data_IF_525949613232
#
_entry.id   IF_525949613232
#
_cell.length_a   1.000
_cell.length_b   1.000
_cell.length_c   1.000
_cell.angle_alpha   90.00
_cell.angle_beta   90.00
_cell.angle_gamma   90.00
#
_symmetry.space_group_name_H-M   'P 1'
#
loop_
_entity.id
_entity.type
_entity.pdbx_description
1 polymer ?
#
# COMPACT_ATOMS: atom_id res chain seq x y z
N UNK A 1 -5.06 -0.91 20.18
CA UNK A 1 -5.36 -1.24 18.55
C UNK A 1 -3.91 -1.07 17.79
N UNK A 2 -3.40 -2.19 16.88
CA UNK A 2 -2.14 -1.96 16.04
C UNK A 2 -1.90 -0.87 15.25
N UNK A 3 -0.83 -0.61 15.20
CA UNK A 3 -0.33 0.91 14.32
C UNK A 3 -0.74 0.57 13.01
N UNK A 4 -1.02 2.14 12.14
CA UNK A 4 -1.47 1.33 11.06
C UNK A 4 -0.84 1.18 9.87
N UNK A 5 0.74 1.20 10.03
CA UNK A 5 2.24 0.89 9.93
C UNK A 5 2.60 -0.28 9.35
N UNK A 6 2.20 -1.15 10.78
CA UNK A 6 1.83 -2.44 10.95
C UNK A 6 0.78 -2.86 9.95
N UNK A 7 -0.25 -2.52 9.94
CA UNK A 7 -1.38 -3.09 9.55
C UNK A 7 -1.50 -2.80 7.13
N UNK A 8 -0.49 -2.14 7.04
CA UNK A 8 -0.17 -1.55 5.71
C UNK A 8 0.76 -3.09 5.32
N UNK A 9 1.84 -3.17 6.41
CA UNK A 9 2.86 -3.93 6.30
C UNK A 9 2.18 -5.38 5.81
N UNK A 10 1.12 -5.94 7.00
CA UNK A 10 0.54 -7.05 6.55
C UNK A 10 0.05 -7.30 5.59
N UNK A 11 -0.84 -5.96 4.92
CA UNK A 11 -1.61 -6.02 3.64
C UNK A 11 -1.14 -6.62 2.74
N UNK A 12 0.33 -5.31 2.76
CA UNK A 12 1.28 -5.56 1.60
C UNK A 12 1.36 -7.28 1.51
N UNK A 13 2.03 -7.97 2.10
CA UNK A 13 2.23 -9.32 2.38
C UNK A 13 1.09 -10.32 2.11
N UNK A 14 0.02 -9.90 2.52
CA UNK A 14 -1.73 -10.64 1.60
C UNK A 14 -1.25 -10.69 0.30
N UNK A 15 -1.60 -9.61 -0.09
CA UNK A 15 -1.52 -8.89 -1.46
C UNK A 15 -3.05 -9.87 -2.27
N UNK A 16 -4.03 -9.58 -1.99
CA UNK A 16 -5.30 -9.43 -2.01
C UNK A 16 -6.10 -7.86 -2.35
N UNK A 17 -7.21 -8.27 -2.97
CA UNK A 17 -7.80 -6.75 -3.92
C UNK A 17 -8.40 -6.30 -2.81
N UNK A 18 -9.47 -6.74 -1.56
CA UNK A 18 -9.69 -6.02 -0.97
C UNK A 18 -8.54 -4.96 0.17
N UNK A 19 -7.71 -5.78 0.29
CA UNK A 19 -6.57 -4.85 1.00
C UNK A 19 -5.52 -3.89 0.27
N UNK A 20 -5.98 -3.58 -0.66
CA UNK A 20 -5.25 -2.72 -1.42
C UNK A 20 -6.77 -1.47 -1.31
N UNK A 21 -8.04 -1.47 -1.12
CA UNK A 21 -8.45 -0.48 -0.85
C UNK A 21 -8.38 0.16 0.56
N UNK A 22 -8.22 -0.77 1.68
CA UNK A 22 -7.61 -0.71 2.97
C UNK A 22 -5.77 -0.01 3.07
N UNK A 23 -5.19 -0.33 1.95
CA UNK A 23 -4.00 0.61 2.29
C UNK A 23 -4.21 2.05 1.51
N UNK A 24 -5.33 2.56 0.74
CA UNK A 24 -5.06 4.05 0.15
C UNK A 24 -5.94 4.24 1.27
N UNK A 25 -6.61 3.63 2.12
CA UNK A 25 -7.60 4.45 3.26
C UNK A 25 -6.40 4.89 4.45
N UNK A 26 -5.48 4.09 4.83
CA UNK A 26 -4.72 3.99 6.05
C UNK A 26 -3.41 5.02 5.36
N UNK A 27 -3.27 5.38 3.98
CA UNK A 27 -1.93 5.52 3.69
C UNK A 27 -2.34 7.74 4.25
N UNK A 28 -2.69 7.78 4.36
CA UNK A 28 -3.02 9.59 4.63
C UNK A 28 -2.25 10.32 5.71
N UNK A 29 -1.86 9.15 6.53
CA UNK A 29 -1.37 9.70 8.01
C UNK A 29 0.05 8.39 7.90
N UNK A 30 0.48 7.75 7.15
CA UNK A 30 0.94 6.27 7.62
C UNK A 30 2.81 7.02 7.31
N UNK A 31 3.38 6.02 8.15
CA UNK A 31 4.80 6.70 8.21
C UNK A 31 5.28 5.51 7.44
N UNK A 32 5.18 5.51 5.98
CA UNK A 32 6.10 4.66 5.23
C UNK A 32 7.49 4.08 5.33
N UNK A 33 8.64 4.88 6.35
CA UNK A 33 9.75 4.41 6.95
C UNK A 33 9.32 3.30 7.65
N UNK A 34 8.42 3.69 8.78
CA UNK A 34 8.14 2.77 9.65
C UNK A 34 7.21 1.07 8.90
N UNK A 35 6.38 1.52 7.80
CA UNK A 35 6.24 0.48 7.01
C UNK A 35 7.04 -0.21 6.46
N UNK A 36 8.51 0.50 5.94
CA UNK A 36 9.07 -0.73 5.11
C UNK A 36 10.27 -1.51 6.45
N UNK A 37 9.92 -1.30 7.44
CA UNK A 37 10.76 -1.94 8.34
C UNK A 37 9.96 -2.97 9.11
N UNK A 38 8.47 -3.15 9.10
CA UNK A 38 7.48 -3.96 9.35
C UNK A 38 7.52 -5.18 8.10
N UNK A 39 7.86 -4.32 6.86
CA UNK A 39 7.45 -5.31 5.52
C UNK A 39 8.86 -5.61 5.72
N UNK A 40 9.96 -5.46 6.06
CA UNK A 40 11.24 -5.96 5.74
C UNK A 40 11.58 -7.37 6.49
N UNK A 41 10.60 -8.10 6.21
CA UNK A 41 10.55 -9.77 7.30
C UNK A 41 9.65 -10.83 5.75
N UNK A 42 10.44 -11.84 6.20
CA UNK A 42 10.31 -12.88 5.56
C UNK A 42 10.59 -12.93 3.97
N UNK A 43 10.39 -13.46 2.81
CA UNK A 43 11.01 -13.15 1.60
C UNK A 43 10.35 -12.29 1.35
N UNK A 44 11.93 -11.20 0.77
CA UNK A 44 11.72 -10.22 0.46
C UNK A 44 11.01 -9.60 -0.89
N UNK A 45 11.88 -10.42 -1.84
CA UNK A 45 11.24 -10.85 -3.17
C UNK A 45 10.11 -10.86 -3.48
N UNK A 46 9.40 -11.45 -2.89
CA UNK A 46 7.78 -12.00 -2.77
C UNK A 46 7.48 -10.26 -2.48
N UNK A 47 7.64 -9.81 -1.16
CA UNK A 47 7.13 -8.97 -0.38
C UNK A 47 7.09 -7.20 -1.95
N UNK A 48 8.51 -7.49 -2.25
CA UNK A 48 8.66 -6.45 -3.55
C UNK A 48 7.41 -6.55 -4.62
N UNK A 49 7.58 -7.90 -5.44
CA UNK A 49 6.53 -8.57 -6.30
C UNK A 49 5.47 -8.46 -5.86
N UNK A 50 4.85 -8.11 -4.28
CA UNK A 50 3.52 -7.63 -4.29
C UNK A 50 3.15 -6.23 -4.09
N UNK A 51 4.17 -5.44 -3.90
CA UNK A 51 4.53 -4.01 -3.70
C UNK A 51 3.97 -3.59 -5.59
N UNK A 52 4.51 -4.44 -6.44
CA UNK A 52 4.83 -3.87 -7.52
C UNK A 52 2.99 -4.29 -8.09
N UNK A 53 2.89 -5.38 -8.04
CA UNK A 53 1.54 -5.81 -8.19
C UNK A 53 0.58 -4.56 -7.48
N UNK A 54 0.44 -4.22 -6.33
CA UNK A 54 -0.64 -3.41 -5.79
C UNK A 54 -0.24 -2.01 -6.45
N UNK A 55 0.84 -1.05 -6.79
CA UNK A 55 0.95 -0.15 -7.33
C UNK A 55 0.04 -0.49 -8.71
N UNK A 56 -0.12 -1.51 -9.45
CA UNK A 56 -0.40 -1.51 -11.00
C UNK A 56 -1.71 -1.59 -10.29
N UNK A 57 -2.21 -2.21 -9.66
CA UNK A 57 -3.78 -2.47 -9.71
C UNK A 57 -4.26 -0.98 -9.04
N UNK A 58 -3.78 -0.16 -7.77
CA UNK A 58 -4.22 0.76 -7.46
C UNK A 58 -4.42 1.80 -8.74
N UNK A 59 -3.64 1.84 -9.76
CA UNK A 59 -3.41 3.17 -10.71
C UNK A 59 -4.46 2.58 -11.60
N UNK A 60 -4.84 1.42 -11.48
CA UNK A 60 -6.32 1.16 -12.55
C UNK A 60 -7.33 2.26 -12.76
N UNK A 61 -7.97 2.29 -13.74
CA UNK A 61 -9.14 3.67 -13.66
C UNK A 61 -10.55 3.04 -13.16
N UNK A 62 -10.57 2.01 -12.56
CA UNK A 62 -11.72 1.10 -11.88
C UNK A 62 -11.29 1.08 -10.69
N UNK A 63 -10.13 1.62 -10.08
CA UNK A 63 -9.66 1.20 -8.52
C UNK A 63 -10.51 2.34 -7.76
N UNK A 64 -10.48 3.80 -8.43
CA UNK A 64 -11.14 5.07 -8.50
C UNK A 64 -12.31 4.72 -7.93
N UNK A 65 -13.41 4.23 -8.70
CA UNK A 65 -15.08 3.90 -8.40
C UNK A 65 -14.82 2.67 -7.30
N UNK A 66 -13.58 1.87 -7.34
CA UNK A 66 -14.54 0.93 -6.46
C UNK A 66 -14.05 1.15 -5.27
N UNK A 67 -12.94 2.16 -4.74
CA UNK A 67 -12.62 2.68 -3.53
C UNK A 67 -14.00 3.55 -3.11
N UNK A 68 -14.16 4.39 -3.50
CA UNK A 68 -15.31 5.53 -3.67
C UNK A 68 -16.64 4.55 -3.18
N UNK A 69 -17.15 3.30 -4.01
CA UNK A 69 -18.20 2.79 -3.78
C UNK A 69 -17.85 1.94 -2.68
N UNK A 70 -16.57 1.13 -1.98
CA UNK A 70 -16.68 0.42 -1.00
C UNK A 70 -16.94 1.26 0.36
N UNK A 71 -16.52 2.22 0.35
CA UNK A 71 -15.97 3.46 1.78
C UNK A 71 -17.18 4.70 1.72
N UNK A 72 -18.22 4.58 0.53
CA UNK A 72 -19.48 5.42 0.18
C UNK A 72 -18.66 7.09 0.39
N UNK A 73 -17.72 7.15 -0.25
CA UNK A 73 -16.80 8.33 -0.43
C UNK A 73 -17.32 9.20 -1.51
N UNK A 74 -17.45 10.61 -1.54
CA UNK A 74 -18.12 11.56 -1.94
C UNK A 74 -17.43 12.74 -2.67
N UNK A 75 -15.80 12.52 -1.45
CA UNK A 75 -14.85 13.54 -2.24
C UNK A 75 -13.92 12.74 -2.96
N UNK A 76 -13.03 13.61 -3.96
CA UNK A 76 -12.23 13.16 -4.40
C UNK A 76 -11.04 12.17 -3.99
N UNK A 77 -11.11 10.85 -4.29
CA UNK A 77 -10.09 9.95 -3.81
C UNK A 77 -8.77 10.21 -4.46
N UNK A 78 -8.35 10.97 -5.38
CA UNK A 78 -7.16 10.83 -6.35
C UNK A 78 -5.95 11.48 -5.17
N UNK A 79 -5.85 12.18 -4.19
CA UNK A 79 -4.99 12.48 -3.13
C UNK A 79 -4.60 10.86 -2.99
N UNK A 80 -5.64 10.07 -2.21
CA UNK A 80 -5.51 8.69 -1.50
C UNK A 80 -4.52 8.33 -2.53
N UNK A 81 -5.10 7.98 -3.73
CA UNK A 81 -4.89 6.91 -4.65
C UNK A 81 -3.42 7.39 -4.92
N UNK A 82 -2.45 8.46 -4.64
CA UNK A 82 -1.29 9.26 -5.23
C UNK A 82 -0.66 9.01 -4.14
N UNK A 83 -1.13 9.19 -2.51
CA UNK A 83 -0.13 9.19 -1.68
C UNK A 83 0.28 8.13 -1.66
N UNK A 84 -1.07 6.62 -1.66
CA UNK A 84 -1.02 5.46 -1.45
C UNK A 84 0.55 4.91 -2.61
N UNK A 85 0.62 5.53 -3.83
CA UNK A 85 1.13 4.45 -4.63
C UNK A 85 2.76 5.27 -4.16
N UNK A 86 2.86 6.53 -4.11
CA UNK A 86 4.48 7.06 -3.90
C UNK A 86 4.95 5.95 -2.47
N UNK A 87 4.03 6.24 -1.60
CA UNK A 87 4.11 5.48 -0.22
C UNK A 87 4.82 3.83 -0.45
N UNK A 88 3.75 3.23 -0.73
CA UNK A 88 4.05 1.68 -1.64
C UNK A 88 5.66 1.91 -2.46
N UNK A 89 5.85 2.83 -3.10
CA UNK A 89 7.18 2.96 -4.20
C UNK A 89 7.95 3.29 -3.40
N UNK A 90 8.47 4.27 -2.24
CA UNK A 90 9.21 4.56 -1.78
C UNK A 90 9.18 2.87 -0.81
N UNK A 91 8.56 2.18 -0.19
CA UNK A 91 8.88 1.23 0.31
C UNK A 91 9.52 -0.01 -0.38
N UNK A 92 8.95 -0.03 -2.02
CA UNK A 92 9.68 -1.23 -2.29
C UNK A 92 11.17 -0.56 -2.88
N UNK A 93 11.68 0.70 -2.89
CA UNK A 93 12.66 0.99 -2.69
C UNK A 93 13.57 1.17 -1.57
N UNK A 94 13.15 1.01 -0.54
CA UNK A 94 14.33 0.82 0.34
C UNK A 94 13.81 -1.09 0.59
N UNK A 95 13.37 -1.53 0.34
CA UNK A 95 12.98 -3.28 0.39
C UNK A 95 14.22 -2.85 -0.32
N UNK A 96 14.50 -3.16 -1.84
CA UNK A 96 15.50 -3.30 -2.96
C UNK A 96 16.28 -2.96 -2.19
N UNK A 97 16.69 -1.62 -2.12
CA UNK A 97 18.32 -1.04 -1.52
C UNK A 97 19.04 -1.75 0.00
N UNK A 98 18.40 -2.15 0.81
CA UNK A 98 18.55 -2.91 1.97
C UNK A 98 19.38 -4.66 1.76
N UNK A 99 19.66 -4.92 0.19
CA UNK A 99 20.28 -5.97 -0.11
C UNK A 99 21.74 -5.96 -0.77
N UNK A 100 22.30 -5.08 -0.03
CA UNK A 100 23.64 -5.83 -0.31
C UNK A 100 24.92 -5.69 0.74
#
# INVERSE_FOLDING_TARGET
>A
MPRRELLIAMKVHAGRGPDLRDIAMLSERADWNLVSEFADTGIKEKAVGQIANAIRMIKMSQFSSSLRAEFALRADVTPLIQKSTEGLSAVKKLLSSKGH
#
